data_IF_490903326666
#
_entry.id   IF_490903326666
#
_cell.length_a   1.000
_cell.length_b   1.000
_cell.length_c   1.000
_cell.angle_alpha   90.00
_cell.angle_beta   90.00
_cell.angle_gamma   90.00
#
_symmetry.space_group_name_H-M   'P 1'
#
loop_
_entity.id
_entity.type
_entity.pdbx_description
1 polymer ?
#
# COMPACT_ATOMS: atom_id res chain seq x y z
N UNK A 1 -8.30 10.95 -9.31
CA UNK A 1 -6.83 11.27 -10.46
C UNK A 1 -7.61 12.68 -10.42
N UNK A 2 -6.91 13.56 -10.30
CA UNK A 2 -6.79 15.12 -10.92
C UNK A 2 -5.85 14.91 -11.28
N UNK A 3 -5.84 16.05 -13.02
CA UNK A 3 -4.50 16.27 -14.33
C UNK A 3 -4.99 17.61 -14.48
N UNK A 4 -3.54 18.14 -13.97
CA UNK A 4 -3.09 19.69 -14.69
C UNK A 4 -2.11 20.04 -15.58
N UNK A 5 -1.83 20.70 -16.74
CA UNK A 5 -1.62 21.09 -17.28
C UNK A 5 -0.29 22.34 -16.63
N UNK A 6 0.85 22.58 -16.59
CA UNK A 6 2.05 23.06 -16.04
C UNK A 6 1.74 24.67 -16.36
N UNK A 7 0.77 24.88 -17.76
CA UNK A 7 0.59 26.68 -18.55
C UNK A 7 -0.94 26.64 -17.31
N UNK A 8 -1.65 25.44 -17.02
CA UNK A 8 -3.01 26.02 -16.24
C UNK A 8 -2.43 26.53 -14.86
N UNK A 9 -1.19 25.74 -14.36
CA UNK A 9 -0.65 26.42 -12.49
C UNK A 9 -0.36 27.95 -12.97
N UNK A 10 0.45 28.28 -14.05
CA UNK A 10 0.61 29.58 -14.10
C UNK A 10 0.46 30.51 -14.80
N UNK A 11 -0.99 30.40 -15.18
CA UNK A 11 -1.28 31.22 -16.42
C UNK A 11 -1.02 32.92 -16.55
N UNK A 12 -0.16 33.66 -17.54
CA UNK A 12 0.08 34.77 -17.94
C UNK A 12 1.28 35.39 -16.62
N UNK A 13 1.85 34.28 -15.80
CA UNK A 13 2.79 34.48 -14.44
C UNK A 13 1.48 35.02 -13.57
N UNK A 14 0.52 34.46 -13.72
CA UNK A 14 -0.56 34.80 -12.40
C UNK A 14 -0.74 33.43 -11.82
N UNK A 15 -0.48 33.44 -10.47
CA UNK A 15 -0.52 31.86 -9.61
C UNK A 15 -2.28 31.59 -9.34
N UNK A 16 -2.74 31.89 -10.32
CA UNK A 16 -3.99 31.52 -10.28
C UNK A 16 -4.77 30.12 -10.54
N UNK A 17 -4.35 29.24 -11.38
CA UNK A 17 -3.98 27.70 -10.77
C UNK A 17 -3.71 26.87 -9.78
N UNK A 18 -2.47 27.62 -9.18
CA UNK A 18 -1.77 27.15 -7.91
C UNK A 18 -2.53 27.47 -7.03
N UNK A 19 -3.38 28.48 -6.88
CA UNK A 19 -4.27 28.97 -5.59
C UNK A 19 -5.48 27.90 -5.40
N UNK A 20 -6.26 27.58 -6.77
CA UNK A 20 -7.26 26.42 -6.96
C UNK A 20 -6.70 25.34 -6.71
N UNK A 21 -5.44 24.88 -7.12
CA UNK A 21 -4.49 23.98 -6.78
C UNK A 21 -4.67 23.58 -4.96
N UNK A 22 -3.89 24.39 -4.77
CA UNK A 22 -3.88 24.49 -3.00
C UNK A 22 -5.17 24.81 -2.40
N UNK A 23 -6.28 25.39 -2.91
CA UNK A 23 -7.53 25.28 -2.27
C UNK A 23 -8.31 24.04 -2.24
N UNK A 24 -8.24 22.90 -3.37
CA UNK A 24 -8.74 21.66 -3.23
C UNK A 24 -7.76 20.95 -2.45
N UNK A 25 -6.60 21.00 -2.54
CA UNK A 25 -5.93 19.74 -1.63
C UNK A 25 -6.02 20.02 0.07
N UNK A 26 -6.65 21.99 0.50
CA UNK A 26 -6.95 22.06 2.04
C UNK A 26 -8.41 21.56 1.80
N UNK A 27 -9.44 21.71 1.09
CA UNK A 27 -10.43 20.52 1.45
C UNK A 27 -10.27 19.52 1.61
N UNK A 28 -9.24 18.70 0.68
CA UNK A 28 -9.44 16.97 0.81
C UNK A 28 -9.13 16.76 1.90
N UNK A 29 -8.11 17.50 2.47
CA UNK A 29 -6.98 17.11 4.12
C UNK A 29 -8.43 17.76 5.04
N UNK A 30 -8.97 18.53 4.94
CA UNK A 30 -10.71 18.60 5.56
C UNK A 30 -11.44 18.08 5.66
N UNK A 31 -11.60 17.07 4.90
CA UNK A 31 -12.89 15.87 4.48
C UNK A 31 -12.09 14.78 4.79
N UNK A 32 -10.55 14.63 4.23
CA UNK A 32 -10.35 13.18 4.54
C UNK A 32 -8.88 13.25 5.98
N UNK A 33 -9.28 12.11 6.73
CA UNK A 33 -8.13 11.96 7.65
C UNK A 33 -6.92 11.20 6.99
N UNK A 34 -7.04 10.15 5.89
CA UNK A 34 -6.66 9.00 5.36
C UNK A 34 -5.99 9.15 3.60
N UNK A 35 -6.29 10.65 4.00
CA UNK A 35 -5.30 10.86 1.63
C UNK A 35 -3.37 10.33 2.16
N UNK A 36 -3.44 9.77 0.86
CA UNK A 36 -2.22 9.61 0.50
C UNK A 36 -1.42 10.05 -0.36
N UNK A 37 -0.89 10.80 -0.56
CA UNK A 37 -0.41 11.21 -1.99
C UNK A 37 1.05 10.87 -2.53
N UNK A 38 0.71 10.22 -3.83
CA UNK A 38 1.22 9.53 -4.31
C UNK A 38 1.99 9.54 -5.80
N UNK A 39 3.33 9.57 -5.97
CA UNK A 39 3.69 9.97 -7.71
C UNK A 39 2.70 8.93 -8.66
N UNK A 40 2.38 9.15 -9.90
CA UNK A 40 1.64 8.42 -10.58
C UNK A 40 2.59 7.20 -10.84
N UNK A 41 3.44 7.16 -11.45
CA UNK A 41 5.01 5.96 -11.13
C UNK A 41 4.67 5.28 -9.66
N UNK A 42 4.55 5.68 -8.66
CA UNK A 42 3.78 4.85 -7.85
C UNK A 42 2.68 4.16 -7.49
N UNK A 43 1.37 4.96 -7.78
CA UNK A 43 0.37 4.32 -8.17
C UNK A 43 0.28 3.49 -9.20
N UNK A 44 0.91 3.42 -10.44
CA UNK A 44 1.05 2.52 -11.31
C UNK A 44 1.73 1.28 -10.94
N UNK A 45 3.10 1.19 -10.23
CA UNK A 45 3.59 0.15 -10.31
C UNK A 45 2.42 -0.90 -8.92
N UNK A 46 2.17 -0.32 -7.85
CA UNK A 46 1.20 -0.68 -7.30
C UNK A 46 -0.13 -1.64 -7.56
N UNK A 47 -0.38 -0.86 -8.61
CA UNK A 47 -1.81 -1.60 -9.57
C UNK A 47 -1.17 -2.26 -10.17
N UNK A 48 0.30 -2.45 -11.03
CA UNK A 48 0.72 -3.62 -11.72
C UNK A 48 1.24 -4.63 -10.80
N UNK A 49 1.87 -4.03 -9.67
CA UNK A 49 1.82 -5.45 -8.22
C UNK A 49 0.74 -6.32 -8.24
N UNK A 50 -0.29 -5.17 -7.69
CA UNK A 50 -1.90 -6.33 -7.70
C UNK A 50 -1.74 -6.98 -9.00
N UNK A 51 -2.26 -6.79 -9.97
CA UNK A 51 -2.43 -7.32 -11.08
C UNK A 51 -1.29 -8.46 -11.79
N UNK A 52 -0.40 -8.21 -11.53
CA UNK A 52 0.44 -9.10 -12.20
C UNK A 52 0.96 -9.88 -11.04
N UNK A 53 1.40 -10.36 -9.91
CA UNK A 53 1.67 -11.12 -8.97
C UNK A 53 0.95 -12.01 -8.34
N UNK A 54 1.45 -13.39 -8.94
CA UNK A 54 0.47 -14.63 -8.56
C UNK A 54 0.18 -14.55 -7.06
N UNK A 55 -0.84 -14.94 -6.53
CA UNK A 55 -1.11 -15.15 -4.96
C UNK A 55 -1.68 -16.89 -5.09
N UNK A 56 -1.04 -17.22 -4.45
CA UNK A 56 -1.71 -18.99 -3.79
C UNK A 56 -2.12 -18.83 -2.43
N UNK A 57 -3.23 -19.26 -2.02
CA UNK A 57 -3.52 -19.23 -1.11
C UNK A 57 -3.52 -20.79 -0.55
N UNK A 58 -2.94 -20.95 0.68
CA UNK A 58 -2.98 -22.67 1.49
C UNK A 58 -3.17 -22.12 2.47
N UNK A 59 -3.37 -23.20 3.48
CA UNK A 59 -3.92 -23.47 4.76
C UNK A 59 -2.59 -22.72 5.63
N UNK A 60 -2.61 -21.60 6.43
CA UNK A 60 -1.58 -21.14 7.27
C UNK A 60 -0.59 -20.37 6.17
N UNK A 61 -0.27 -20.68 5.00
CA UNK A 61 0.56 -19.76 4.33
C UNK A 61 -0.33 -19.07 3.19
N UNK A 62 0.39 -17.80 2.26
CA UNK A 62 0.08 -17.14 1.63
C UNK A 62 1.21 -17.20 0.53
N UNK A 63 1.25 -17.74 -0.49
CA UNK A 63 2.73 -17.77 -1.87
C UNK A 63 2.38 -16.34 -2.42
N UNK A 64 3.44 -15.80 -2.90
CA UNK A 64 3.45 -14.86 -3.89
C UNK A 64 4.67 -15.22 -4.82
N UNK A 65 4.35 -14.35 -6.28
CA UNK A 65 5.54 -15.22 -7.20
C UNK A 65 5.29 -13.86 -7.94
N UNK A 66 6.14 -12.53 -7.75
CA UNK A 66 5.90 -11.21 -8.22
C UNK A 66 6.96 -11.11 -9.12
N UNK A 67 6.74 -10.38 -10.25
CA UNK A 67 7.48 -10.19 -11.52
C UNK A 67 8.21 -8.97 -11.00
N UNK A 68 8.43 -8.52 -10.09
CA UNK A 68 8.85 -6.78 -9.97
C UNK A 68 8.55 -6.08 -8.35
N UNK A 69 9.64 -5.34 -7.51
CA UNK A 69 9.65 -5.07 -6.88
C UNK A 69 8.45 -3.65 -6.71
N UNK A 70 7.65 -3.68 -5.32
CA UNK A 70 6.48 -2.93 -5.31
C UNK A 70 6.78 -2.54 -3.44
N UNK A 71 7.05 -1.30 -2.95
CA UNK A 71 7.70 -1.10 -1.81
C UNK A 71 6.05 -0.85 -1.39
N UNK A 72 5.81 -1.53 0.43
CA UNK A 72 4.53 -1.00 0.86
C UNK A 72 3.58 -2.20 0.54
N UNK A 73 3.32 -3.08 -0.62
CA UNK A 73 1.54 -3.73 -0.51
C UNK A 73 1.87 -3.91 0.61
N UNK A 74 0.43 -3.83 0.32
CA UNK A 74 -0.93 -4.07 1.47
C UNK A 74 -1.93 -5.12 1.09
N UNK A 75 -1.85 -6.00 1.68
CA UNK A 75 -3.56 -7.70 1.20
C UNK A 75 -3.93 -7.90 2.52
N UNK A 76 -5.04 -7.96 2.05
CA UNK A 76 -6.05 -8.81 3.06
C UNK A 76 -6.49 -9.63 2.94
N UNK A 77 -6.52 -10.81 3.78
CA UNK A 77 -6.41 -12.46 4.06
C UNK A 77 -7.13 -12.50 4.85
N UNK A 78 -8.05 -14.00 4.66
CA UNK A 78 -8.44 -14.60 6.05
C UNK A 78 -7.41 -14.76 7.45
N UNK A 79 -7.77 -14.47 8.20
CA UNK A 79 -6.78 -14.68 9.77
C UNK A 79 -8.00 -14.57 10.88
N UNK A 80 -8.71 -15.50 10.77
CA UNK A 80 -9.76 -15.64 11.80
C UNK A 80 -9.25 -15.49 13.40
N UNK A 81 -8.05 -16.52 14.07
CA UNK A 81 -8.06 -17.00 15.04
C UNK A 81 -6.52 -15.44 15.29
N UNK A 82 -6.75 -14.16 14.63
CA UNK A 82 -5.33 -13.33 14.58
C UNK A 82 -4.21 -13.76 14.96
N UNK A 83 -3.72 -14.77 14.52
CA UNK A 83 -2.47 -15.24 14.75
C UNK A 83 -1.06 -14.52 14.21
N UNK A 84 -0.27 -14.53 14.67
CA UNK A 84 1.00 -13.73 14.52
C UNK A 84 1.52 -14.19 13.10
N UNK A 85 2.03 -13.10 12.44
CA UNK A 85 2.48 -13.24 11.04
C UNK A 85 3.66 -13.39 10.77
N UNK A 86 4.00 -13.49 9.71
CA UNK A 86 5.64 -13.97 9.47
C UNK A 86 6.13 -13.97 8.32
N UNK A 87 6.63 -12.69 7.57
CA UNK A 87 7.00 -12.57 5.96
C UNK A 87 8.13 -13.27 6.24
N UNK A 88 8.22 -13.80 4.85
CA UNK A 88 9.34 -14.93 4.01
C UNK A 88 9.83 -14.36 2.91
N UNK A 89 11.27 -13.96 2.58
CA UNK A 89 12.11 -13.74 1.17
C UNK A 89 13.13 -13.56 0.62
N UNK A 90 13.33 -14.51 0.44
CA UNK A 90 14.85 -15.41 -0.07
C UNK A 90 15.17 -16.17 1.11
N UNK A 91 16.43 -15.99 1.47
CA UNK A 91 16.72 -16.22 3.31
C UNK A 91 15.94 -16.06 4.64
N UNK A 92 15.16 -14.05 3.62
CA UNK A 92 14.66 -13.46 5.23
C UNK A 92 13.78 -14.45 5.95
N UNK A 93 13.44 -14.04 7.12
CA UNK A 93 12.14 -14.20 7.97
C UNK A 93 12.36 -12.76 9.19
N UNK A 94 10.76 -12.27 8.56
CA UNK A 94 10.36 -11.13 9.18
C UNK A 94 9.51 -11.29 10.11
N UNK A 95 9.40 -11.22 11.32
CA UNK A 95 7.94 -11.59 12.19
C UNK A 95 7.37 -10.32 11.79
N UNK A 96 6.38 -9.99 11.79
CA UNK A 96 5.57 -8.68 11.40
C UNK A 96 4.66 -8.19 12.72
N UNK A 97 5.02 -7.05 13.15
CA UNK A 97 4.72 -6.25 14.59
C UNK A 97 3.09 -6.21 14.28
N UNK A 98 2.09 -6.36 14.93
CA UNK A 98 1.08 -5.98 14.88
C UNK A 98 0.61 -4.37 15.30
N UNK A 99 0.03 -3.20 14.19
CA UNK A 99 -0.20 -1.73 14.36
C UNK A 99 -1.17 -1.46 15.26
N UNK A 100 -1.11 -0.20 15.17
CA UNK A 100 -1.94 0.06 16.58
C UNK A 100 -3.37 0.82 15.63
N UNK A 101 -3.15 0.90 14.44
CA UNK A 101 -4.20 1.60 13.51
C UNK A 101 -4.10 1.33 12.02
N UNK A 102 -5.22 1.91 11.73
CA UNK A 102 -4.64 1.40 10.07
C UNK A 102 -3.86 2.38 9.79
N UNK A 103 -3.44 3.84 10.15
CA UNK A 103 -2.96 4.75 10.22
C UNK A 103 -1.09 4.62 10.26
N UNK A 104 -0.94 3.50 10.97
CA UNK A 104 0.04 3.12 11.46
C UNK A 104 0.62 1.87 10.50
N UNK A 105 -0.36 1.43 9.43
CA UNK A 105 -0.18 0.16 8.67
C UNK A 105 1.28 0.44 8.00
N UNK A 106 2.60 -0.19 7.89
CA UNK A 106 3.56 0.26 7.42
C UNK A 106 4.72 -0.96 7.01
N UNK A 107 5.65 -1.26 6.07
CA UNK A 107 5.94 -2.32 5.76
C UNK A 107 6.90 -3.10 7.13
N UNK A 108 6.26 -3.96 7.47
CA UNK A 108 6.62 -5.27 8.65
C UNK A 108 5.34 -5.26 9.54
N UNK A 109 4.33 -4.69 9.21
CA UNK A 109 3.53 -4.68 10.30
C UNK A 109 2.47 -4.96 9.68
N UNK A 110 1.28 -5.65 10.65
CA UNK A 110 0.14 -5.73 10.23
C UNK A 110 -1.46 -5.66 10.88
N UNK A 111 -2.32 -5.51 10.55
CA UNK A 111 -3.50 -5.11 11.42
C UNK A 111 -4.71 -5.85 11.17
N UNK A 112 -5.23 -6.58 12.31
CA UNK A 112 -6.54 -7.34 12.69
C UNK A 112 -8.01 -6.71 12.19
N UNK A 113 -8.67 -6.91 11.30
CA UNK A 113 -9.67 -6.58 10.91
C UNK A 113 -10.76 -7.93 10.28
N UNK A 114 -11.50 -7.92 11.99
CA UNK A 114 -12.54 -9.06 11.95
C UNK A 114 -12.00 -10.22 11.84
N UNK A 115 -12.68 -10.90 10.88
CA UNK A 115 -11.70 -12.36 10.62
C UNK A 115 -10.79 -12.02 9.64
N UNK A 116 -10.66 -11.11 8.99
CA UNK A 116 -9.56 -10.82 7.94
C UNK A 116 -8.39 -10.10 9.11
N UNK A 117 -6.88 -10.17 8.31
CA UNK A 117 -6.03 -9.23 8.66
C UNK A 117 -5.58 -8.39 7.82
N UNK A 118 -4.93 -7.14 7.75
CA UNK A 118 -3.87 -6.22 6.19
C UNK A 118 -2.89 -6.77 6.76
N UNK A 119 -1.60 -6.98 6.24
CA UNK A 119 -0.29 -7.12 6.52
C UNK A 119 0.16 -6.58 5.18
N UNK A 120 0.87 -5.35 5.72
CA UNK A 120 1.67 -4.95 5.07
C UNK A 120 3.50 -4.88 4.72
N UNK A 121 3.84 -5.02 3.69
CA UNK A 121 5.54 -5.20 3.24
C UNK A 121 5.89 -4.87 2.23
N UNK A 122 7.19 -5.22 2.16
CA UNK A 122 8.02 -5.01 0.50
C UNK A 122 7.95 -5.92 -0.01
N UNK A 123 7.20 -6.57 -0.82
CA UNK A 123 6.99 -7.14 -1.86
C UNK A 123 8.32 -7.02 -3.20
N UNK A 124 8.93 -7.80 -3.16
CA UNK A 124 10.62 -8.23 -3.76
C UNK A 124 10.38 -9.00 -4.95
N UNK A 125 11.02 -8.95 -6.19
CA UNK A 125 10.80 -9.59 -6.96
C UNK A 125 11.30 -11.47 -6.55
N UNK A 126 10.67 -12.20 -7.20
CA UNK A 126 10.68 -13.86 -7.39
C UNK A 126 9.58 -14.14 -6.28
N UNK A 127 9.96 -15.48 -5.92
CA UNK A 127 8.90 -16.01 -4.48
C UNK A 127 9.06 -15.30 -3.47
N UNK A 128 8.03 -15.60 -2.57
CA UNK A 128 7.91 -14.96 -1.24
C UNK A 128 6.64 -15.58 -0.94
N UNK A 129 6.49 -15.69 0.59
CA UNK A 129 5.12 -16.08 1.38
C UNK A 129 5.15 -15.45 2.61
N UNK A 130 3.77 -15.07 3.28
CA UNK A 130 3.19 -14.91 4.48
C UNK A 130 2.67 -15.90 5.06
N UNK A 131 3.36 -16.62 6.53
CA UNK A 131 2.63 -17.66 7.32
C UNK A 131 2.10 -17.03 8.55
N UNK A 132 0.82 -17.50 8.15
CA UNK A 132 0.32 -17.68 10.07
C UNK A 132 0.92 -18.23 10.75
N UNK A 133 1.38 -17.85 11.99
CA UNK A 133 2.00 -19.12 13.05
C UNK A 133 1.34 -19.07 14.32
#
# INVERSE_FOLDING_TARGET
MMVCHWTGIHWNGEEKGFKVFQEVVRRLHARFDNLIWMKLSELSRYWAARELTTIKLRPGRINFEAPFSCPALTVRFPNPETKALTWKTGTQQIALKRAPSIHHLQPGTYLPDGKNSLACFDLVKGPQALHST
#
